data_IF_742104390214
#
_entry.id   IF_742104390214
#
_cell.length_a   1.000
_cell.length_b   1.000
_cell.length_c   1.000
_cell.angle_alpha   90.00
_cell.angle_beta   90.00
_cell.angle_gamma   90.00
#
_symmetry.space_group_name_H-M   'P 1'
#
loop_
_entity.id
_entity.type
_entity.pdbx_description
1 polymer ?
#
# COMPACT_ATOMS: atom_id res chain seq x y z
N UNK A 1 71.00 -29.24 -36.13
CA UNK A 1 70.08 -29.19 -37.23
C UNK A 1 68.86 -28.22 -36.86
N UNK A 2 69.04 -26.99 -36.95
CA UNK A 2 69.60 -26.00 -38.00
C UNK A 2 68.97 -25.98 -38.95
N UNK A 3 67.99 -25.14 -39.66
CA UNK A 3 67.70 -24.98 -40.45
C UNK A 3 67.08 -23.27 -40.35
N UNK A 4 67.46 -22.21 -40.96
CA UNK A 4 67.56 -21.02 -41.01
C UNK A 4 67.02 -20.40 -42.28
N UNK A 5 65.70 -19.28 -42.65
CA UNK A 5 66.09 -18.62 -43.90
C UNK A 5 64.57 -17.13 -43.36
N UNK A 6 65.08 -16.29 -43.04
CA UNK A 6 65.68 -15.33 -43.79
C UNK A 6 64.86 -14.71 -45.06
N UNK A 7 64.23 -13.65 -44.47
CA UNK A 7 64.21 -12.02 -45.31
C UNK A 7 62.63 -11.91 -46.39
N UNK A 8 62.25 -11.05 -46.80
CA UNK A 8 62.33 -9.72 -46.33
C UNK A 8 60.95 -8.94 -47.02
N UNK A 9 60.59 -8.10 -46.38
CA UNK A 9 59.28 -7.01 -46.92
C UNK A 9 58.60 -6.83 -48.34
N UNK A 10 57.61 -6.11 -48.60
CA UNK A 10 56.73 -5.92 -49.66
C UNK A 10 55.41 -6.61 -50.63
N UNK A 11 54.64 -5.57 -49.92
CA UNK A 11 53.31 -5.45 -50.11
C UNK A 11 52.62 -3.96 -49.75
N UNK A 12 52.54 -3.05 -50.72
CA UNK A 12 52.42 -2.05 -50.83
C UNK A 12 50.98 -2.04 -51.14
N UNK A 13 50.35 -2.22 -50.27
CA UNK A 13 48.43 -2.02 -50.50
C UNK A 13 48.01 -0.55 -49.95
N UNK A 14 48.38 0.31 -51.02
CA UNK A 14 48.03 1.85 -51.07
C UNK A 14 45.98 1.27 -50.94
N UNK A 15 45.34 1.21 -49.47
CA UNK A 15 44.28 1.52 -49.17
C UNK A 15 43.85 2.87 -48.63
N UNK A 16 43.44 3.65 -49.47
CA UNK A 16 43.15 5.30 -49.28
C UNK A 16 42.33 5.35 -47.73
N UNK A 17 42.36 5.21 -46.84
CA UNK A 17 42.03 5.43 -45.27
C UNK A 17 41.31 6.89 -45.48
N UNK A 18 40.22 7.09 -46.47
CA UNK A 18 39.27 8.51 -46.09
C UNK A 18 38.51 7.65 -45.90
N UNK A 19 38.24 7.41 -44.21
CA UNK A 19 37.47 6.58 -43.11
C UNK A 19 36.79 8.27 -42.69
N UNK A 20 36.16 9.17 -43.07
CA UNK A 20 35.30 9.94 -42.91
C UNK A 20 34.49 9.10 -41.70
N UNK A 21 34.76 9.05 -40.11
CA UNK A 21 33.56 8.23 -39.75
C UNK A 21 32.31 9.21 -38.89
N UNK A 22 31.81 9.89 -39.92
CA UNK A 22 30.48 10.17 -39.91
C UNK A 22 29.42 9.26 -39.22
N UNK A 23 29.59 9.30 -37.93
CA UNK A 23 28.64 8.74 -37.14
C UNK A 23 27.57 9.25 -37.67
N UNK A 24 26.08 7.66 -37.48
CA UNK A 24 25.39 7.58 -38.54
C UNK A 24 24.02 8.58 -38.01
N UNK A 25 23.16 8.83 -38.54
CA UNK A 25 22.03 10.43 -38.20
C UNK A 25 20.81 10.12 -37.10
N UNK A 26 21.06 8.41 -36.81
CA UNK A 26 20.23 7.94 -34.94
C UNK A 26 21.14 8.60 -33.78
N UNK A 27 22.36 8.70 -34.27
CA UNK A 27 23.59 8.97 -32.87
C UNK A 27 23.01 10.10 -32.33
N UNK A 28 22.58 11.15 -33.06
CA UNK A 28 21.74 11.89 -32.49
C UNK A 28 20.60 12.89 -32.62
N UNK A 29 19.89 13.00 -31.44
CA UNK A 29 19.16 13.56 -31.33
C UNK A 29 17.90 15.05 -32.29
N UNK A 30 16.71 15.62 -32.65
CA UNK A 30 16.78 16.62 -33.31
C UNK A 30 17.30 18.07 -32.98
N UNK A 31 18.00 18.14 -31.76
CA UNK A 31 18.47 19.05 -30.91
C UNK A 31 20.13 19.14 -31.52
N UNK A 32 20.56 18.01 -32.39
CA UNK A 32 22.21 17.93 -32.49
C UNK A 32 22.91 17.73 -30.95
N UNK A 33 21.93 17.11 -30.59
CA UNK A 33 22.90 16.45 -28.54
C UNK A 33 22.65 14.40 -29.11
N UNK A 34 23.64 14.06 -28.84
CA UNK A 34 24.16 12.71 -28.68
C UNK A 34 23.30 11.91 -27.79
N UNK A 35 22.16 11.05 -28.35
CA UNK A 35 21.86 9.83 -27.99
C UNK A 35 21.96 9.19 -26.84
N UNK A 36 23.04 8.98 -26.88
CA UNK A 36 23.67 8.23 -25.95
C UNK A 36 23.75 9.24 -24.64
N UNK A 37 24.29 10.62 -24.83
CA UNK A 37 24.48 11.36 -23.60
C UNK A 37 22.37 11.77 -22.89
N UNK A 38 21.61 11.63 -23.86
CA UNK A 38 20.39 11.94 -23.63
C UNK A 38 19.63 10.75 -23.04
N UNK A 39 19.79 9.25 -23.16
CA UNK A 39 19.66 8.28 -22.45
C UNK A 39 20.43 7.99 -21.35
N UNK A 40 21.40 8.88 -20.91
CA UNK A 40 22.19 8.84 -19.45
C UNK A 40 21.00 9.22 -18.56
N UNK A 41 20.37 10.88 -19.10
CA UNK A 41 19.64 11.66 -18.66
C UNK A 41 17.86 11.36 -18.22
N UNK A 42 17.62 10.28 -19.30
CA UNK A 42 16.47 9.75 -19.62
C UNK A 42 15.74 8.88 -18.17
N UNK A 43 15.00 10.00 -17.23
CA UNK A 43 14.21 8.89 -16.40
C UNK A 43 13.10 8.53 -16.54
N UNK A 44 13.47 7.59 -16.14
CA UNK A 44 12.39 6.43 -16.42
C UNK A 44 10.70 6.05 -15.25
N UNK A 45 9.16 6.26 -15.57
CA UNK A 45 8.56 6.19 -14.70
C UNK A 45 8.33 4.97 -13.90
N UNK A 46 8.37 5.23 -12.33
CA UNK A 46 8.32 4.08 -11.98
C UNK A 46 6.72 3.01 -12.13
N UNK A 47 5.76 4.10 -12.42
CA UNK A 47 4.33 3.39 -12.42
C UNK A 47 4.21 2.18 -13.65
N UNK A 48 5.26 2.57 -14.54
CA UNK A 48 5.05 1.87 -15.53
C UNK A 48 6.26 0.43 -15.56
N UNK A 49 6.47 0.04 -14.00
CA UNK A 49 7.30 -0.78 -14.31
C UNK A 49 7.07 -1.61 -13.46
N UNK A 50 7.52 -3.26 -13.71
CA UNK A 50 7.22 -4.36 -13.08
C UNK A 50 7.12 -4.29 -11.74
N UNK A 51 6.28 -5.36 -10.83
CA UNK A 51 5.79 -5.17 -9.81
C UNK A 51 7.25 -5.04 -8.74
N UNK A 52 8.32 -5.79 -9.24
CA UNK A 52 9.23 -6.07 -8.39
C UNK A 52 10.22 -5.17 -8.01
N UNK A 53 10.59 -4.82 -9.93
CA UNK A 53 10.95 -3.07 -9.97
C UNK A 53 10.48 -2.23 -9.27
N UNK A 54 9.18 -2.10 -9.11
CA UNK A 54 8.46 -1.09 -8.54
C UNK A 54 8.77 -0.61 -6.80
N UNK A 55 8.84 -2.20 -6.31
CA UNK A 55 9.12 -1.82 -4.61
C UNK A 55 10.67 -1.75 -4.66
N UNK A 56 11.59 -2.18 -5.66
CA UNK A 56 12.92 -1.92 -5.40
C UNK A 56 13.70 -0.67 -5.92
N UNK A 57 12.78 -0.07 -6.64
CA UNK A 57 13.04 1.82 -6.94
C UNK A 57 12.43 2.29 -5.92
N UNK A 58 11.40 2.03 -5.18
CA UNK A 58 10.94 2.85 -3.79
C UNK A 58 11.62 2.23 -2.29
N UNK A 59 12.67 1.17 -3.15
CA UNK A 59 13.70 1.02 -1.27
C UNK A 59 14.63 1.28 -1.39
N UNK A 60 15.58 1.48 -2.66
CA UNK A 60 16.79 2.47 -3.09
C UNK A 60 16.38 4.01 -2.79
N UNK A 61 15.27 4.54 -2.65
CA UNK A 61 15.40 6.06 -2.42
C UNK A 61 14.46 6.05 -1.08
N UNK A 62 16.07 6.03 0.21
CA UNK A 62 16.06 6.24 1.38
C UNK A 62 15.16 7.26 1.62
N UNK A 63 16.14 8.65 1.17
CA UNK A 63 15.50 9.91 2.20
C UNK A 63 14.65 10.70 1.15
N UNK A 64 14.03 10.24 0.06
CA UNK A 64 13.90 11.55 -1.32
C UNK A 64 13.07 10.08 -2.21
N UNK A 65 12.15 10.55 -1.68
CA UNK A 65 10.54 9.67 -2.41
C UNK A 65 10.41 10.70 -4.49
N UNK A 66 10.55 9.66 -4.97
CA UNK A 66 10.22 10.39 -6.81
C UNK A 66 9.61 9.58 -7.27
N UNK A 67 8.80 9.77 -8.35
CA UNK A 67 7.90 9.12 -9.08
C UNK A 67 8.61 8.72 -10.12
N UNK A 68 9.93 9.22 -10.92
CA UNK A 68 10.60 8.75 -11.51
C UNK A 68 11.96 7.91 -11.33
N UNK A 69 12.79 7.22 -11.68
CA UNK A 69 13.81 7.10 -11.40
C UNK A 69 15.49 7.29 -12.26
N UNK A 70 16.34 7.52 -12.02
CA UNK A 70 17.56 7.76 -13.28
C UNK A 70 18.04 6.52 -14.45
N UNK A 71 18.49 6.18 -15.08
CA UNK A 71 19.31 5.01 -15.70
C UNK A 71 20.16 4.35 -14.21
N UNK A 72 21.20 4.86 -13.69
CA UNK A 72 21.66 4.21 -13.01
C UNK A 72 21.09 3.72 -11.72
N UNK A 73 19.79 4.56 -11.28
CA UNK A 73 19.07 3.89 -10.27
C UNK A 73 18.33 2.40 -10.66
N UNK A 74 17.87 2.38 -12.39
CA UNK A 74 17.10 1.26 -12.82
C UNK A 74 18.59 0.44 -12.71
N UNK A 75 19.88 0.67 -13.35
CA UNK A 75 20.65 -0.31 -13.03
C UNK A 75 20.49 -0.96 -11.62
N UNK A 76 21.14 0.18 -10.57
CA UNK A 76 21.05 -0.51 -9.14
C UNK A 76 19.82 -1.44 -9.08
N UNK A 77 18.72 -1.35 -9.21
CA UNK A 77 17.24 -1.40 -9.28
C UNK A 77 17.45 -3.33 -10.14
N UNK A 78 18.03 -3.49 -11.17
CA UNK A 78 18.14 -4.66 -12.06
C UNK A 78 19.52 -5.56 -11.22
N UNK A 79 20.39 -4.52 -10.56
CA UNK A 79 21.53 -5.23 -9.76
C UNK A 79 20.93 -6.04 -8.01
N UNK A 80 20.37 -5.38 -7.60
CA UNK A 80 19.10 -5.96 -6.62
C UNK A 80 18.33 -6.97 -6.97
N UNK A 81 17.59 -6.76 -7.97
CA UNK A 81 16.49 -8.41 -8.40
C UNK A 81 17.33 -9.56 -8.55
N UNK A 82 18.59 -9.76 -10.00
CA UNK A 82 19.28 -10.52 -9.79
C UNK A 82 20.36 -11.10 -8.99
N UNK A 83 20.32 -10.50 -8.03
CA UNK A 83 21.14 -10.45 -6.65
C UNK A 83 20.55 -11.77 -5.57
N UNK A 84 20.86 -13.12 -5.98
CA UNK A 84 20.32 -14.43 -5.21
C UNK A 84 20.94 -14.14 -4.16
N UNK A 85 21.83 -13.92 -3.73
CA UNK A 85 22.91 -13.81 -2.62
C UNK A 85 22.57 -13.34 -1.09
N UNK A 86 21.83 -11.67 -1.90
CA UNK A 86 20.96 -10.84 -0.46
C UNK A 86 19.84 -11.43 -0.11
N UNK A 87 19.60 -12.72 0.45
CA UNK A 87 18.58 -13.07 0.76
C UNK A 87 17.40 -12.31 1.87
N UNK A 88 17.90 -10.44 2.52
CA UNK A 88 16.75 -9.77 2.86
C UNK A 88 16.04 -9.26 1.57
N UNK A 89 16.40 -9.21 0.37
CA UNK A 89 15.95 -8.51 -0.72
C UNK A 89 15.04 -9.77 -1.39
N UNK A 90 15.33 -10.90 -1.29
CA UNK A 90 15.01 -12.06 -2.24
C UNK A 90 13.18 -12.27 -0.86
N UNK A 91 13.87 -12.66 0.20
CA UNK A 91 12.75 -12.86 1.38
C UNK A 91 11.96 -12.09 1.57
N UNK A 92 11.97 -10.29 1.18
CA UNK A 92 10.82 -9.10 1.19
C UNK A 92 10.66 -9.01 -0.21
N UNK A 93 11.19 -9.43 -1.40
CA UNK A 93 10.15 -9.44 -2.70
C UNK A 93 9.26 -11.04 -2.81
N UNK A 94 9.89 -12.27 -2.22
CA UNK A 94 8.67 -13.64 -1.64
C UNK A 94 7.78 -12.89 -0.90
N UNK A 95 8.10 -12.13 0.46
CA UNK A 95 7.01 -11.35 1.01
C UNK A 95 6.05 -10.71 0.52
N UNK A 96 6.62 -10.26 -0.54
CA UNK A 96 5.80 -9.23 -1.06
C UNK A 96 4.29 -9.80 -2.22
N UNK A 97 5.12 -10.73 -2.48
CA UNK A 97 4.46 -11.67 -3.73
C UNK A 97 3.07 -12.79 -3.10
N UNK A 98 3.52 -12.80 -1.47
CA UNK A 98 2.47 -13.02 -1.10
C UNK A 98 1.11 -12.52 -0.43
N UNK A 99 1.47 -11.14 -0.45
CA UNK A 99 0.74 -10.07 0.06
C UNK A 99 0.30 -8.77 -1.21
N UNK A 100 -0.57 -9.39 -2.55
CA UNK A 100 -0.33 -8.72 -3.62
C UNK A 100 -1.36 -7.30 -3.92
N UNK A 101 -2.05 -7.38 -2.42
CA UNK A 101 -2.28 -5.57 -1.89
C UNK A 101 -1.27 -4.22 -2.21
N UNK A 102 0.31 -5.34 -1.30
CA UNK A 102 1.23 -4.27 -1.67
C UNK A 102 1.86 -3.52 -2.76
N UNK A 103 1.72 -4.52 -4.12
CA UNK A 103 2.03 -4.30 -5.56
C UNK A 103 0.27 -3.17 -5.86
N UNK A 104 -0.57 -3.23 -5.48
CA UNK A 104 -1.56 -2.34 -5.84
C UNK A 104 -1.38 -0.76 -5.14
N UNK A 105 -0.54 -0.61 -4.51
CA UNK A 105 0.04 0.62 -3.44
C UNK A 105 0.27 1.39 -4.53
N UNK A 106 -0.11 3.44 -4.38
CA UNK A 106 0.16 4.15 -5.32
C UNK A 106 1.77 4.18 -4.66
N UNK A 107 2.40 4.91 -5.36
CA UNK A 107 4.34 5.21 -5.01
C UNK A 107 4.43 5.62 -4.38
N UNK A 108 3.44 7.21 -3.38
CA UNK A 108 4.03 7.46 -2.37
C UNK A 108 3.88 6.31 -1.25
N UNK A 109 2.75 5.37 -1.36
CA UNK A 109 2.72 5.02 0.30
C UNK A 109 3.15 3.42 -0.18
N UNK A 110 3.76 2.83 -0.96
CA UNK A 110 4.87 1.89 -1.47
C UNK A 110 6.26 2.45 -0.78
N UNK A 111 6.29 3.90 -1.48
CA UNK A 111 7.81 4.27 -0.41
C UNK A 111 7.41 4.15 1.07
N UNK A 112 6.23 4.65 1.61
CA UNK A 112 6.43 4.34 2.88
C UNK A 112 6.18 2.82 3.36
N UNK A 113 5.76 1.77 2.54
CA UNK A 113 6.05 0.96 2.99
C UNK A 113 7.22 0.43 3.06
N UNK A 114 8.16 0.58 2.15
CA UNK A 114 9.63 0.24 2.11
C UNK A 114 10.41 0.78 3.02
N UNK A 115 10.26 2.26 3.86
CA UNK A 115 10.84 2.75 4.73
C UNK A 115 10.38 2.38 6.20
N UNK A 116 8.92 1.83 6.08
CA UNK A 116 8.26 1.30 7.02
C UNK A 116 9.26 -0.38 7.59
N UNK A 117 8.95 -0.71 6.09
CA UNK A 117 10.09 -2.55 6.30
C UNK A 117 11.18 -2.31 6.76
N UNK A 118 11.67 -1.62 6.28
CA UNK A 118 13.32 -1.62 6.33
C UNK A 118 13.49 -0.87 8.16
N UNK A 119 12.67 -0.16 8.90
CA UNK A 119 12.29 0.10 10.40
C UNK A 119 11.92 -1.40 11.07
N UNK A 120 11.09 -2.16 10.67
CA UNK A 120 10.77 -3.07 11.17
C UNK A 120 11.64 -4.35 11.04
N UNK A 121 12.14 -4.54 10.02
CA UNK A 121 13.20 -5.72 9.31
C UNK A 121 14.41 -5.29 9.33
N UNK A 122 15.62 -4.74 10.33
CA UNK A 122 16.63 -4.32 9.83
C UNK A 122 17.59 -5.14 9.12
N UNK A 123 18.43 -5.06 8.43
CA UNK A 123 19.19 -5.85 7.67
C UNK A 123 20.43 -6.63 8.50
N UNK A 124 20.59 -5.83 9.68
CA UNK A 124 21.43 -6.82 10.42
C UNK A 124 21.19 -8.01 10.92
N UNK A 125 19.65 -8.37 11.28
CA UNK A 125 19.18 -9.61 11.75
C UNK A 125 18.47 -10.07 10.59
N UNK A 126 18.19 -11.49 10.71
CA UNK A 126 17.74 -12.84 10.20
C UNK A 126 16.26 -12.70 10.50
N UNK A 127 15.14 -12.56 9.83
CA UNK A 127 13.96 -12.87 10.40
C UNK A 127 12.92 -13.69 9.64
N UNK A 128 12.19 -14.39 10.29
CA UNK A 128 11.69 -15.26 9.61
C UNK A 128 10.65 -14.84 8.75
N UNK A 129 11.16 -15.40 7.29
CA UNK A 129 10.09 -15.00 5.54
C UNK A 129 8.07 -14.92 6.38
N UNK A 130 7.97 -16.28 7.32
CA UNK A 130 6.55 -16.36 7.62
C UNK A 130 6.20 -14.76 8.85
N UNK A 131 7.24 -14.14 8.81
CA UNK A 131 6.75 -13.00 9.93
C UNK A 131 6.81 -11.35 8.98
N UNK A 132 7.74 -11.97 8.18
CA UNK A 132 7.32 -10.51 6.84
C UNK A 132 6.14 -10.59 5.98
N UNK A 133 5.62 -11.87 5.89
CA UNK A 133 4.62 -12.60 4.75
C UNK A 133 3.01 -11.42 5.79
N UNK A 134 3.64 -12.02 6.85
CA UNK A 134 2.25 -11.54 7.94
C UNK A 134 1.98 -9.91 8.56
N UNK A 135 3.38 -9.39 7.91
CA UNK A 135 3.48 -7.50 8.50
C UNK A 135 2.88 -6.94 6.73
N UNK A 136 3.01 -7.76 5.90
CA UNK A 136 2.64 -7.04 4.98
C UNK A 136 1.36 -7.24 4.33
N UNK A 137 0.84 -8.61 5.08
CA UNK A 137 -0.99 -8.48 5.08
C UNK A 137 -1.10 -7.74 5.88
N UNK A 138 -1.09 -7.53 7.01
CA UNK A 138 -1.26 -6.27 8.12
C UNK A 138 -1.30 -5.04 7.44
N UNK A 139 -0.27 -4.96 6.77
CA UNK A 139 -0.11 -3.51 6.58
C UNK A 139 -0.76 -2.79 5.38
N UNK A 140 -1.12 -4.07 4.74
CA UNK A 140 -2.22 -3.75 3.04
C UNK A 140 -3.20 -3.44 4.05
N UNK A 141 -3.82 -4.24 4.89
CA UNK A 141 -4.99 -4.13 5.49
C UNK A 141 -5.16 -2.70 6.29
N UNK A 142 -4.00 -2.49 7.02
CA UNK A 142 -4.39 -1.27 7.59
C UNK A 142 -4.54 -0.42 6.97
N UNK A 143 -5.15 0.99 7.35
CA UNK A 143 -5.92 1.81 7.10
C UNK A 143 -4.54 2.97 7.08
N UNK A 144 -5.05 4.03 6.12
CA UNK A 144 -3.77 4.53 5.98
C UNK A 144 -3.11 5.63 7.12
N UNK A 145 -3.81 5.79 7.62
CA UNK A 145 -3.28 6.81 9.43
C UNK A 145 -3.00 5.60 10.23
N UNK A 146 -3.41 5.14 10.20
CA UNK A 146 -2.99 3.50 11.52
C UNK A 146 -2.09 2.66 11.11
N UNK A 147 -1.16 2.91 9.60
CA UNK A 147 -0.04 2.07 9.38
C UNK A 147 1.09 2.52 9.85
N UNK A 148 0.93 4.20 10.69
CA UNK A 148 2.21 4.21 11.47
C UNK A 148 1.74 4.17 12.65
N UNK A 149 0.87 3.69 13.69
CA UNK A 149 0.73 2.93 14.50
C UNK A 149 1.64 1.38 14.03
N UNK A 150 0.80 0.87 13.61
CA UNK A 150 0.98 -0.69 13.27
C UNK A 150 2.46 -0.92 13.40
N UNK A 151 3.33 0.18 12.34
CA UNK A 151 4.89 -0.16 12.40
C UNK A 151 5.41 0.56 13.74
N UNK A 152 5.17 1.34 14.25
CA UNK A 152 5.47 1.13 15.96
C UNK A 152 5.34 -0.33 16.70
N UNK A 153 4.24 -0.62 16.49
CA UNK A 153 3.91 -1.50 17.04
C UNK A 153 5.14 -3.03 17.22
N UNK A 154 4.94 -3.36 15.85
CA UNK A 154 6.34 -3.94 15.30
C UNK A 154 7.24 -4.09 15.55
N UNK A 155 7.97 -2.95 15.61
CA UNK A 155 9.61 -2.72 15.86
C UNK A 155 9.40 -2.72 17.55
N UNK A 156 8.69 -2.58 18.41
CA UNK A 156 8.66 -2.91 19.34
C UNK A 156 8.57 -4.62 20.21
N UNK A 157 8.13 -5.51 18.51
CA UNK A 157 8.25 -6.73 18.74
C UNK A 157 6.65 -7.33 19.13
N UNK A 158 5.17 -6.35 19.11
CA UNK A 158 4.11 -6.56 19.31
C UNK A 158 3.58 -6.77 17.85
N UNK A 159 4.09 -8.00 17.39
CA UNK A 159 3.09 -8.60 15.92
C UNK A 159 1.81 -8.93 15.77
N UNK A 160 0.91 -7.57 16.12
CA UNK A 160 -0.76 -7.48 16.02
C UNK A 160 -0.86 -7.27 14.54
N UNK A 161 -1.86 -8.25 13.88
CA UNK A 161 -2.49 -7.91 12.87
C UNK A 161 -3.08 -6.99 12.48
N UNK A 162 -3.95 -6.38 13.44
CA UNK A 162 -4.69 -5.09 13.32
C UNK A 162 -4.29 -4.15 14.47
N UNK A 163 -4.61 -2.45 13.93
CA UNK A 163 -4.57 -1.67 15.04
C UNK A 163 -6.02 -1.42 15.68
N UNK A 164 -6.32 -2.33 16.75
CA UNK A 164 -8.04 -2.05 17.58
C UNK A 164 -7.64 -0.36 18.24
N UNK A 165 -8.48 0.45 17.32
CA UNK A 165 -8.50 1.64 18.29
C UNK A 165 -8.92 1.61 19.79
N UNK A 166 -8.39 1.89 20.75
CA UNK A 166 -8.78 2.06 21.93
C UNK A 166 -9.98 3.41 22.12
N UNK A 167 -10.71 2.92 22.02
CA UNK A 167 -12.15 4.40 22.34
C UNK A 167 -12.81 3.79 23.80
N UNK A 168 -11.98 4.02 24.86
CA UNK A 168 -12.20 3.80 25.99
C UNK A 168 -12.60 2.67 26.42
N UNK A 169 -11.89 1.57 27.31
CA UNK A 169 -12.26 0.88 28.18
C UNK A 169 -11.04 0.20 28.77
N UNK A 170 -11.01 0.52 30.34
CA UNK A 170 -10.16 0.34 31.17
C UNK A 170 -9.20 -0.76 31.49
N UNK A 171 -8.04 -0.35 31.77
CA UNK A 171 -7.34 -0.82 32.08
C UNK A 171 -7.46 -2.64 33.04
N UNK A 172 -7.62 -3.65 32.46
CA UNK A 172 -7.42 -4.93 32.83
C UNK A 172 -6.56 -6.13 32.78
N UNK A 173 -5.50 -6.73 33.74
CA UNK A 173 -4.80 -7.35 33.22
C UNK A 173 -4.57 -8.41 32.91
N UNK A 174 -4.05 -9.58 32.55
CA UNK A 174 -3.11 -10.31 32.54
C UNK A 174 -3.80 -11.95 31.88
N UNK A 175 -3.00 -13.05 31.26
CA UNK A 175 -3.33 -14.47 31.13
C UNK A 175 -4.33 -15.17 31.30
N UNK A 176 -4.48 -15.93 30.13
CA UNK A 176 -4.69 -16.83 29.94
C UNK A 176 -4.10 -18.14 30.64
N UNK A 177 -4.76 -19.20 31.38
CA UNK A 177 -5.56 -20.31 30.37
C UNK A 177 -6.79 -20.74 30.88
N UNK A 178 -7.69 -21.59 29.92
CA UNK A 178 -8.24 -22.58 30.31
C UNK A 178 -8.11 -23.58 30.98
N UNK A 179 -9.55 -24.66 31.57
CA UNK A 179 -10.35 -25.46 30.81
C UNK A 179 -11.11 -25.51 31.91
N UNK A 180 -12.51 -25.57 30.67
CA UNK A 180 -13.56 -26.80 30.39
C UNK A 180 -14.80 -27.02 31.62
N UNK A 181 -16.22 -26.30 31.39
CA UNK A 181 -17.48 -27.28 30.84
C UNK A 181 -18.07 -27.39 32.56
N UNK A 182 -19.33 -26.30 31.91
CA UNK A 182 -20.70 -26.78 32.89
C UNK A 182 -20.89 -26.38 34.03
N UNK A 183 -22.07 -25.90 34.65
CA UNK A 183 -23.15 -26.11 35.00
C UNK A 183 -24.52 -24.89 35.44
N UNK A 184 -25.26 -25.20 35.69
CA UNK A 184 -26.55 -23.75 35.35
C UNK A 184 -27.32 -22.90 36.98
N UNK A 185 -27.13 -21.42 36.91
CA UNK A 185 -28.30 -21.30 37.01
C UNK A 185 -28.68 -19.71 37.06
N UNK A 186 -29.41 -18.72 36.87
CA UNK A 186 -29.88 -17.84 36.59
C UNK A 186 -29.89 -16.75 38.01
N UNK A 187 -29.01 -15.77 38.37
CA UNK A 187 -29.59 -14.63 37.16
C UNK A 187 -28.76 -13.68 36.96
N UNK A 188 -29.24 -12.31 36.40
CA UNK A 188 -30.11 -11.14 36.40
C UNK A 188 -30.16 -10.04 35.37
N UNK A 189 -30.68 -9.10 35.35
CA UNK A 189 -30.58 -8.08 34.48
C UNK A 189 -30.17 -7.27 33.60
N UNK A 190 -31.08 -7.32 32.19
CA UNK A 190 -31.22 -6.46 30.78
C UNK A 190 -30.09 -5.92 30.16
N UNK A 191 -30.07 -6.49 29.39
CA UNK A 191 -29.25 -6.55 28.09
C UNK A 191 -30.43 -5.55 26.95
N UNK A 192 -30.40 -4.64 26.86
CA UNK A 192 -31.60 -4.59 25.21
C UNK A 192 -31.11 -4.12 24.40
N UNK A 193 -29.70 -4.91 23.82
CA UNK A 193 -29.28 -4.84 21.95
C UNK A 193 -30.59 -4.90 21.01
N UNK A 194 -30.47 -3.85 20.14
CA UNK A 194 -31.62 -3.93 19.54
C UNK A 194 -31.33 -3.80 18.29
N UNK A 195 -30.88 -4.99 17.13
CA UNK A 195 -30.58 -5.64 16.28
C UNK A 195 -30.34 -4.32 14.84
N UNK A 196 -29.54 -4.85 13.67
CA UNK A 196 -29.94 -3.85 12.61
C UNK A 196 -31.55 -4.58 11.52
N UNK A 197 -32.45 -4.06 12.16
CA UNK A 197 -33.91 -4.17 11.69
C UNK A 197 -33.95 -3.67 10.50
N UNK A 198 -34.26 -4.78 9.58
CA UNK A 198 -34.16 -4.62 8.10
C UNK A 198 -35.55 -3.27 7.98
N UNK A 199 -35.41 -2.25 7.27
CA UNK A 199 -36.00 -1.15 7.14
C UNK A 199 -37.54 -1.47 6.69
N UNK A 200 -38.54 -1.79 7.55
CA UNK A 200 -39.58 -1.25 7.69
C UNK A 200 -40.51 -0.44 7.41
N UNK A 201 -41.52 -0.03 6.82
CA UNK A 201 -42.53 1.32 6.41
C UNK A 201 -42.30 1.78 8.05
N UNK A 202 -43.00 1.17 8.60
CA UNK A 202 -42.93 2.01 10.53
C UNK A 202 -42.11 1.65 11.19
N UNK A 203 -41.01 1.78 10.51
CA UNK A 203 -39.43 2.03 11.17
C UNK A 203 -39.01 3.31 10.37
N UNK A 204 -39.36 3.83 9.11
CA UNK A 204 -39.50 4.88 8.21
C UNK A 204 -40.37 6.05 8.96
N UNK A 205 -41.52 5.88 9.05
CA UNK A 205 -42.55 6.60 9.57
C UNK A 205 -41.98 6.99 10.63
N UNK A 206 -41.33 6.59 11.71
CA UNK A 206 -41.31 6.53 13.04
C UNK A 206 -39.65 7.40 13.32
N UNK A 207 -38.93 7.15 12.22
CA UNK A 207 -38.16 8.25 12.04
C UNK A 207 -38.08 9.48 11.36
N UNK A 208 -39.48 9.50 10.76
CA UNK A 208 -40.02 11.23 10.03
C UNK A 208 -40.51 11.61 11.41
N UNK A 209 -41.52 10.87 11.85
CA UNK A 209 -41.92 11.43 12.89
C UNK A 209 -40.83 12.49 13.98
N UNK A 210 -39.87 11.74 14.35
CA UNK A 210 -38.72 12.30 15.04
C UNK A 210 -38.37 13.47 14.90
N UNK A 211 -37.56 13.22 13.52
CA UNK A 211 -37.24 14.73 12.66
C UNK A 211 -38.62 15.64 12.56
N UNK A 212 -39.65 15.78 12.26
CA UNK A 212 -40.46 16.48 11.96
C UNK A 212 -40.79 17.30 13.54
N UNK A 213 -40.81 16.22 14.46
CA UNK A 213 -41.06 17.17 15.80
C UNK A 213 -40.16 18.43 16.20
N UNK A 214 -40.39 19.71 16.31
CA UNK A 214 -40.26 20.78 16.84
C UNK A 214 -39.90 21.18 18.87
N UNK A 215 -39.80 19.61 19.51
CA UNK A 215 -39.80 19.73 20.59
C UNK A 215 -38.64 18.63 21.62
N UNK A 216 -38.87 18.59 22.76
CA UNK A 216 -37.77 17.70 23.41
C UNK A 216 -38.70 16.29 23.56
N UNK A 217 -37.34 15.71 22.73
CA UNK A 217 -38.10 13.77 22.49
C UNK A 217 -37.93 13.43 24.15
N UNK A 218 -39.03 12.92 24.21
CA UNK A 218 -39.29 11.99 25.72
C UNK A 218 -39.55 10.56 24.71
N UNK A 219 -38.43 9.41 25.69
CA UNK A 219 -38.39 8.13 25.15
C UNK A 219 -39.07 7.46 26.55
N UNK A 220 -40.31 6.10 26.18
CA UNK A 220 -40.47 5.49 24.67
C UNK A 220 -41.16 6.78 23.57
N UNK A 221 -41.11 6.18 22.51
CA UNK A 221 -41.75 7.39 21.22
C UNK A 221 -42.88 7.25 21.21
N UNK A 222 -44.27 7.50 21.55
CA UNK A 222 -45.33 7.47 21.99
C UNK A 222 -45.81 7.50 20.22
N UNK A 223 -47.17 7.25 20.13
CA UNK A 223 -47.80 7.18 18.47
C UNK A 223 -48.39 8.85 18.09
N UNK A 224 -48.35 9.67 19.25
CA UNK A 224 -48.70 10.98 19.16
C UNK A 224 -47.50 11.76 18.63
N UNK A 225 -46.53 10.92 18.57
CA UNK A 225 -45.02 12.01 18.03
C UNK A 225 -45.05 11.96 16.41
N UNK A 226 -45.34 10.62 16.58
CA UNK A 226 -45.49 10.06 14.42
C UNK A 226 -46.76 11.03 14.15
N UNK A 227 -47.64 10.74 14.57
CA UNK A 227 -48.82 12.15 14.26
C UNK A 227 -49.03 13.38 13.98
N UNK A 228 -48.51 14.03 15.31
CA UNK A 228 -47.87 14.88 15.24
C UNK A 228 -46.81 15.26 13.81
N UNK A 229 -45.89 14.74 13.56
CA UNK A 229 -45.07 14.71 12.04
C UNK A 229 -45.85 14.24 11.06
N UNK A 230 -46.99 13.27 10.95
CA UNK A 230 -47.61 13.53 9.69
C UNK A 230 -48.40 14.65 9.54
N UNK A 231 -49.05 15.12 10.67
CA UNK A 231 -49.96 16.71 10.78
C UNK A 231 -49.00 17.56 9.72
N UNK A 232 -48.16 17.75 10.40
CA UNK A 232 -46.91 18.56 9.70
C UNK A 232 -47.13 18.54 7.90
N UNK A 233 -46.71 17.42 7.82
CA UNK A 233 -46.37 16.68 6.00
C UNK A 233 -48.11 16.99 5.69
N UNK A 234 -48.92 16.81 6.53
CA UNK A 234 -50.25 17.36 5.49
C UNK A 234 -50.70 18.18 5.55
N UNK A 235 -49.98 19.44 6.53
CA UNK A 235 -50.29 20.38 6.28
C UNK A 235 -48.82 21.35 4.66
N UNK A 236 -48.29 21.08 4.92
CA UNK A 236 -46.98 21.58 4.46
C UNK A 236 -47.32 20.85 2.73
N UNK A 237 -48.28 19.85 3.01
CA UNK A 237 -49.10 19.38 1.54
C UNK A 237 -49.85 19.27 0.51
N UNK A 238 -50.40 20.83 1.10
CA UNK A 238 -51.48 21.80 0.00
C UNK A 238 -50.79 22.54 -0.96
N UNK A 239 -49.37 22.80 -0.96
CA UNK A 239 -49.11 23.48 -2.33
C UNK A 239 -48.46 22.46 -3.06
N UNK A 240 -48.43 21.22 -3.90
CA UNK A 240 -48.51 20.32 -4.92
C UNK A 240 -49.62 20.46 -5.39
N UNK A 241 -51.26 20.55 -4.53
CA UNK A 241 -52.22 20.31 -5.43
C UNK A 241 -52.54 21.36 -6.47
N UNK A 242 -52.12 22.09 -6.47
CA UNK A 242 -52.40 23.22 -7.02
C UNK A 242 -52.14 23.81 -8.78
N UNK A 243 -52.28 22.58 -9.85
CA UNK A 243 -51.99 23.12 -10.74
C UNK A 243 -52.78 22.77 -11.87
#
# INVERSE_FOLDING_TARGET
NAAANTSTEGVDAETTTTATDELPAWEFNVNGERMADVEKEMQQPVVGMDARHRILSQFILEDKFSHNITPEQLAEVSRLELDVSDNYIQDMLLATRNAPAIHKLNTPDLWKYTDSFKKVFARDKRHPLSRMINFNQAYADAHPIDRGLLVKEWVKGNYVSRIEKSGTTNAGASATPEPQKTSATKANATASGKPAAKTTYKTIDTRIGIALTKGEITFPITAKVVEQGKAIVEADGEEFKRW
#
